data_IF_090619587006
#
_entry.id   IF_090619587006
#
_cell.length_a   1.000
_cell.length_b   1.000
_cell.length_c   1.000
_cell.angle_alpha   90.00
_cell.angle_beta   90.00
_cell.angle_gamma   90.00
#
_symmetry.space_group_name_H-M   'P 1'
#
loop_
_entity.id
_entity.type
_entity.pdbx_description
1 polymer ?
#
# COMPACT_ATOMS: atom_id res chain seq x y z
N UNK A 1 46.71 59.67 59.23
CA UNK A 1 46.57 59.83 57.98
C UNK A 1 45.94 58.39 57.59
N UNK A 2 44.27 58.70 58.04
CA UNK A 2 43.87 59.72 56.89
C UNK A 2 43.19 59.19 55.63
N UNK A 3 42.57 58.96 55.42
CA UNK A 3 41.78 58.96 54.13
C UNK A 3 40.43 58.03 54.00
N UNK A 4 39.42 59.14 53.52
CA UNK A 4 38.31 58.55 53.49
C UNK A 4 37.70 57.61 51.82
N UNK A 5 36.76 57.04 51.97
CA UNK A 5 36.55 56.28 50.72
C UNK A 5 34.95 56.76 50.71
N UNK A 6 34.57 57.16 49.71
CA UNK A 6 33.18 57.65 49.71
C UNK A 6 31.86 56.61 48.99
N UNK A 7 31.04 56.64 50.06
CA UNK A 7 30.00 55.89 49.63
C UNK A 7 29.23 56.50 48.58
N UNK A 8 29.03 55.79 47.11
CA UNK A 8 28.25 56.20 45.84
C UNK A 8 27.18 54.93 46.38
N UNK A 9 26.38 56.44 46.69
CA UNK A 9 24.81 56.04 46.78
C UNK A 9 24.11 55.54 45.31
N UNK A 10 23.86 54.91 44.84
CA UNK A 10 23.57 54.01 43.69
C UNK A 10 22.26 53.29 43.71
N UNK A 11 21.67 53.00 44.82
CA UNK A 11 20.33 52.46 44.80
C UNK A 11 18.87 53.73 44.88
N UNK A 12 19.03 54.64 44.78
CA UNK A 12 17.72 55.72 44.83
C UNK A 12 17.08 56.12 43.37
N UNK A 13 17.80 55.48 42.11
CA UNK A 13 16.99 55.38 40.93
C UNK A 13 16.26 54.56 40.39
N UNK A 14 16.21 53.41 40.73
CA UNK A 14 15.13 52.58 40.65
C UNK A 14 13.77 52.53 40.95
N UNK A 15 13.81 53.25 42.13
CA UNK A 15 11.93 52.94 43.07
C UNK A 15 10.92 54.17 42.24
N UNK A 16 11.55 54.55 41.12
CA UNK A 16 10.46 55.36 40.54
C UNK A 16 9.99 55.35 39.66
N UNK A 17 10.03 54.07 38.76
CA UNK A 17 9.31 53.70 37.68
C UNK A 17 8.06 52.79 38.59
N UNK A 18 7.00 53.85 38.97
CA UNK A 18 5.72 53.58 39.18
C UNK A 18 5.28 53.35 37.75
N UNK A 19 5.00 51.55 37.24
CA UNK A 19 4.35 51.84 36.17
C UNK A 19 3.38 52.06 35.90
N UNK A 20 2.21 53.21 35.86
CA UNK A 20 1.09 53.51 35.44
C UNK A 20 0.45 52.44 35.25
N UNK A 21 -0.68 52.41 36.32
CA UNK A 21 -1.80 51.07 36.13
C UNK A 21 -2.38 50.87 34.59
N UNK A 22 -1.97 49.86 34.22
CA UNK A 22 -2.81 49.90 32.90
C UNK A 22 -4.33 50.11 32.82
N UNK A 23 -4.92 51.09 32.12
CA UNK A 23 -6.36 50.84 32.15
C UNK A 23 -6.97 49.72 32.19
N UNK A 24 -7.73 49.80 33.57
CA UNK A 24 -8.40 48.65 34.35
C UNK A 24 -9.43 48.61 33.00
N UNK A 25 -9.33 47.71 31.84
CA UNK A 25 -10.29 47.04 31.37
C UNK A 25 -11.17 46.56 32.32
N UNK A 26 -12.92 47.06 32.02
CA UNK A 26 -14.03 46.60 32.65
C UNK A 26 -14.22 45.40 33.27
N UNK A 27 -14.00 45.16 34.09
CA UNK A 27 -14.11 43.53 34.93
C UNK A 27 -15.36 42.92 34.41
N UNK A 28 -16.48 43.69 33.89
CA UNK A 28 -18.14 43.31 33.69
C UNK A 28 -18.61 42.66 32.37
N UNK A 29 -17.47 42.32 31.44
CA UNK A 29 -18.07 41.71 30.16
C UNK A 29 -16.76 40.79 29.77
N UNK A 30 -16.08 39.92 30.45
CA UNK A 30 -15.41 38.36 30.33
C UNK A 30 -16.47 37.73 30.17
N UNK A 31 -17.16 37.48 29.58
CA UNK A 31 -17.88 36.24 28.96
C UNK A 31 -16.22 35.08 28.57
N UNK A 32 -15.76 34.74 29.14
CA UNK A 32 -14.75 33.81 29.65
C UNK A 32 -15.09 32.59 28.20
N UNK A 33 -14.74 33.11 26.72
CA UNK A 33 -15.55 32.34 25.63
C UNK A 33 -13.91 30.83 25.82
N UNK A 34 -14.59 29.83 26.56
CA UNK A 34 -13.13 28.54 26.24
C UNK A 34 -12.00 29.28 25.17
N UNK A 35 -10.96 29.06 25.82
CA UNK A 35 -9.97 29.12 25.09
C UNK A 35 -9.99 27.76 24.10
N UNK A 36 -9.83 28.20 22.12
CA UNK A 36 -10.10 27.05 21.32
C UNK A 36 -9.44 25.50 21.42
N UNK A 37 -8.53 25.82 22.47
CA UNK A 37 -7.37 24.57 23.24
C UNK A 37 -8.95 23.64 23.78
N UNK A 38 -9.76 24.38 24.74
CA UNK A 38 -10.40 23.40 25.56
C UNK A 38 -11.71 23.05 24.49
N UNK A 39 -12.21 23.96 23.54
CA UNK A 39 -13.16 23.48 22.63
C UNK A 39 -12.73 22.22 21.74
N UNK A 40 -11.17 22.49 21.03
CA UNK A 40 -10.35 21.00 20.75
C UNK A 40 -10.20 20.04 21.49
N UNK A 41 -9.74 20.22 22.93
CA UNK A 41 -10.17 19.05 23.65
C UNK A 41 -11.12 18.44 23.94
N UNK A 42 -12.29 19.21 24.00
CA UNK A 42 -13.57 18.55 24.55
C UNK A 42 -14.12 18.01 22.72
N UNK A 43 -13.93 18.36 21.73
CA UNK A 43 -14.10 18.05 20.18
C UNK A 43 -13.34 16.43 19.96
N UNK A 44 -11.90 16.74 20.69
CA UNK A 44 -10.79 15.55 19.92
C UNK A 44 -11.52 14.10 21.18
N UNK A 45 -11.69 14.71 22.42
CA UNK A 45 -11.90 13.21 23.20
C UNK A 45 -10.36 13.32 24.55
N UNK A 46 -10.64 11.52 24.47
CA UNK A 46 -9.79 11.05 25.22
C UNK A 46 -8.10 11.21 24.67
N UNK A 47 -8.12 11.34 23.49
CA UNK A 47 -6.66 11.81 22.98
C UNK A 47 -6.17 13.48 22.58
N UNK A 48 -6.82 13.97 23.53
CA UNK A 48 -6.67 15.45 23.24
C UNK A 48 -5.15 16.36 23.31
N UNK A 49 -4.59 15.47 24.56
CA UNK A 49 -2.78 15.93 25.06
C UNK A 49 -2.61 15.72 23.47
N UNK A 50 -2.66 14.68 22.72
CA UNK A 50 -2.01 14.64 21.37
C UNK A 50 -2.56 15.57 20.23
N UNK A 51 -3.57 15.28 19.96
CA UNK A 51 -4.28 16.29 19.09
C UNK A 51 -4.15 17.94 18.89
N UNK A 52 -4.78 18.47 19.71
CA UNK A 52 -5.12 19.89 20.50
C UNK A 52 -4.00 20.64 20.45
N UNK A 53 -2.90 20.30 20.47
CA UNK A 53 -1.35 21.32 20.11
C UNK A 53 -1.02 21.24 19.09
N UNK A 54 -1.56 20.44 18.20
CA UNK A 54 -1.15 20.03 16.52
C UNK A 54 -2.70 20.82 16.35
N UNK A 55 -3.86 20.77 16.47
CA UNK A 55 -4.84 21.65 16.14
C UNK A 55 -5.19 22.80 15.82
N UNK A 56 -4.11 23.47 17.49
CA UNK A 56 -4.08 24.96 17.65
C UNK A 56 -2.24 25.48 16.84
N UNK A 57 -1.79 25.03 16.31
CA UNK A 57 -0.85 25.39 15.73
C UNK A 57 -0.88 24.89 13.55
N UNK A 58 -2.26 24.37 13.13
CA UNK A 58 -2.92 24.41 12.01
C UNK A 58 -3.46 25.64 12.11
N UNK A 59 -4.69 26.31 13.14
CA UNK A 59 -5.13 27.76 13.47
C UNK A 59 -4.48 28.88 13.80
N UNK A 60 -3.10 28.71 14.17
CA UNK A 60 -2.16 29.55 14.06
C UNK A 60 -1.57 29.72 13.05
N UNK A 61 -1.19 28.97 11.53
CA UNK A 61 -0.94 28.99 10.52
C UNK A 61 -1.68 28.97 9.41
N UNK A 62 -2.91 29.27 9.79
CA UNK A 62 -4.16 29.37 8.95
C UNK A 62 -4.06 28.21 8.36
N UNK A 63 -3.23 27.25 8.25
CA UNK A 63 -3.59 26.12 6.97
C UNK A 63 -3.31 24.71 7.81
N UNK A 64 -4.04 23.38 7.74
CA UNK A 64 -3.48 22.56 7.97
C UNK A 64 -2.35 21.68 6.70
N UNK A 65 -1.77 21.02 7.73
CA UNK A 65 -0.18 20.51 6.57
C UNK A 65 -0.29 19.03 7.19
N UNK A 66 0.48 18.04 6.51
CA UNK A 66 0.30 16.38 6.95
C UNK A 66 1.58 16.60 7.84
N UNK A 67 0.99 15.53 8.65
CA UNK A 67 2.39 15.15 10.03
C UNK A 67 1.25 14.16 10.41
N UNK A 68 2.43 12.74 10.76
CA UNK A 68 2.51 11.61 11.26
C UNK A 68 1.51 11.05 12.17
N UNK A 69 0.72 10.25 11.85
CA UNK A 69 0.25 10.01 13.63
C UNK A 69 0.67 8.64 13.30
N UNK A 70 0.95 7.96 14.72
CA UNK A 70 1.15 6.60 14.41
C UNK A 70 0.21 5.47 15.27
N UNK A 71 -1.13 6.22 15.24
CA UNK A 71 -2.39 5.01 15.35
C UNK A 71 -3.06 4.59 14.35
N UNK A 72 -3.27 5.57 12.86
CA UNK A 72 -3.99 5.15 11.89
C UNK A 72 -3.50 4.59 11.10
N UNK A 73 -1.67 4.27 10.49
CA UNK A 73 -1.01 3.82 9.81
C UNK A 73 -1.65 2.10 10.16
N UNK A 74 -1.61 1.56 11.62
CA UNK A 74 -1.57 0.03 11.69
C UNK A 74 -3.02 -0.02 11.17
N UNK A 75 -4.08 0.65 11.46
CA UNK A 75 -5.98 -0.02 11.58
C UNK A 75 -6.52 1.04 10.72
N UNK A 76 -6.43 1.83 9.41
CA UNK A 76 -6.79 3.09 8.81
C UNK A 76 -7.78 2.97 8.87
N UNK A 77 -8.79 1.73 8.50
CA UNK A 77 -10.53 1.83 8.64
C UNK A 77 -10.73 1.51 10.15
N UNK A 78 -10.12 1.07 10.72
CA UNK A 78 -10.70 1.16 12.16
C UNK A 78 -10.36 2.25 12.94
N UNK A 79 -9.62 2.73 12.35
CA UNK A 79 -9.09 4.22 13.11
C UNK A 79 -10.15 5.57 12.41
N UNK A 80 -10.54 5.17 11.63
CA UNK A 80 -11.28 6.43 10.70
C UNK A 80 -13.08 5.91 11.05
N UNK A 81 -13.52 5.07 11.20
CA UNK A 81 -14.64 4.76 11.90
C UNK A 81 -14.64 5.12 13.53
N UNK A 82 -14.05 4.97 14.30
CA UNK A 82 -13.69 5.41 15.92
C UNK A 82 -13.65 7.01 16.04
N UNK A 83 -12.82 7.72 14.72
CA UNK A 83 -13.13 9.03 15.18
C UNK A 83 -14.30 9.53 13.91
N UNK A 84 -15.36 8.78 13.64
CA UNK A 84 -16.48 8.89 12.85
C UNK A 84 -16.79 9.55 11.43
N UNK A 85 -14.84 9.03 10.99
CA UNK A 85 -14.59 9.94 9.80
C UNK A 85 -14.61 9.01 8.45
N UNK A 86 -16.57 8.55 8.29
CA UNK A 86 -17.19 7.86 7.64
C UNK A 86 -16.97 7.75 5.98
N UNK A 87 -16.09 9.09 5.16
CA UNK A 87 -15.94 8.77 4.28
C UNK A 87 -14.76 8.23 4.06
N UNK A 88 -13.95 8.66 4.69
CA UNK A 88 -12.70 7.75 4.99
C UNK A 88 -12.48 6.84 5.54
N UNK A 89 -13.45 6.20 6.61
CA UNK A 89 -13.50 4.92 6.52
C UNK A 89 -13.93 4.01 5.79
N UNK A 90 -14.85 4.73 4.58
CA UNK A 90 -15.42 3.57 3.64
C UNK A 90 -14.45 3.90 2.57
N UNK A 91 -13.34 4.24 2.39
CA UNK A 91 -12.42 4.46 1.33
C UNK A 91 -11.09 3.59 1.60
N UNK A 92 -10.75 3.33 2.91
CA UNK A 92 -9.85 2.65 3.46
C UNK A 92 -10.49 1.45 3.61
N UNK A 93 -11.56 0.64 3.56
CA UNK A 93 -12.55 -0.32 3.82
C UNK A 93 -12.66 -0.75 2.39
N UNK A 94 -12.97 0.18 1.18
CA UNK A 94 -12.61 -0.67 -0.05
C UNK A 94 -11.24 -0.59 -0.62
N UNK A 95 -10.66 -0.11 -0.42
CA UNK A 95 -8.68 -0.32 -1.03
C UNK A 95 -8.64 -1.19 -1.06
N UNK A 96 -8.40 -2.23 -0.38
CA UNK A 96 -8.04 -3.69 -0.65
C UNK A 96 -8.40 -4.40 -1.89
N UNK A 97 -10.05 -3.98 -2.18
CA UNK A 97 -10.56 -4.43 -3.70
C UNK A 97 -9.51 -3.43 -4.64
N UNK A 98 -9.55 -2.23 -4.27
CA UNK A 98 -8.87 -1.45 -5.68
C UNK A 98 -7.10 -1.82 -6.03
N UNK A 99 -7.06 -2.17 -4.60
CA UNK A 99 -5.17 -2.98 -4.82
C UNK A 99 -4.98 -3.87 -5.42
N UNK A 100 -6.44 -4.88 -5.66
CA UNK A 100 -6.16 -6.29 -6.58
C UNK A 100 -6.05 -5.98 -7.61
N UNK A 101 -7.28 -5.32 -8.03
CA UNK A 101 -7.27 -4.96 -9.98
C UNK A 101 -5.86 -3.90 -9.85
N UNK A 102 -5.06 -3.32 -9.16
CA UNK A 102 -4.10 -2.67 -9.20
C UNK A 102 -3.09 -3.85 -9.33
N UNK A 103 -3.08 -4.83 -8.67
CA UNK A 103 -1.98 -5.77 -8.80
C UNK A 103 -2.18 -6.76 -9.48
N UNK A 104 -3.39 -6.59 -10.83
CA UNK A 104 -3.80 -7.73 -11.32
C UNK A 104 -3.52 -6.93 -12.75
N UNK A 105 -3.18 -5.81 -12.88
CA UNK A 105 -2.53 -5.04 -14.11
C UNK A 105 -1.52 -4.65 -14.03
N UNK A 106 -0.29 -4.87 -12.56
CA UNK A 106 1.21 -4.87 -12.70
C UNK A 106 1.75 -6.25 -12.68
N UNK A 107 0.89 -7.34 -12.26
CA UNK A 107 1.14 -9.03 -12.66
C UNK A 107 2.09 -9.19 -14.02
N UNK A 108 2.04 -9.06 -14.70
CA UNK A 108 2.28 -8.85 -15.94
C UNK A 108 3.81 -7.97 -16.19
N UNK A 109 4.06 -7.15 -15.47
CA UNK A 109 5.14 -6.86 -14.74
C UNK A 109 6.41 -7.17 -14.21
N UNK A 110 5.39 -8.12 -13.03
CA UNK A 110 6.61 -8.78 -11.94
C UNK A 110 7.37 -9.93 -12.74
N UNK A 111 6.81 -10.18 -13.80
CA UNK A 111 7.67 -11.37 -14.50
C UNK A 111 6.92 -12.59 -13.49
N UNK A 112 8.10 -13.57 -13.45
CA UNK A 112 7.84 -14.98 -12.83
C UNK A 112 8.15 -14.79 -11.16
N UNK A 113 8.69 -14.15 -11.02
CA UNK A 113 8.70 -13.66 -9.41
C UNK A 113 7.90 -14.17 -8.84
N UNK A 114 7.92 -14.95 -7.29
CA UNK A 114 7.02 -15.18 -6.59
C UNK A 114 7.24 -13.58 -5.02
N UNK A 115 8.50 -13.69 -5.26
CA UNK A 115 8.97 -12.68 -3.98
C UNK A 115 8.77 -11.02 -4.48
N UNK A 116 8.39 -11.08 -6.15
CA UNK A 116 8.00 -9.49 -6.75
C UNK A 116 6.89 -9.46 -6.10
N UNK A 117 5.90 -10.36 -6.43
CA UNK A 117 4.35 -10.35 -6.68
C UNK A 117 4.26 -10.11 -4.83
N UNK A 118 5.20 -10.53 -4.20
CA UNK A 118 4.52 -11.06 -2.98
C UNK A 118 4.67 -9.66 -2.12
N UNK A 119 6.20 -8.53 -2.42
CA UNK A 119 6.49 -7.25 -2.12
C UNK A 119 5.51 -6.04 -2.66
N UNK A 120 4.77 -6.38 -3.93
CA UNK A 120 4.17 -5.35 -4.64
C UNK A 120 2.29 -5.71 -3.69
N UNK A 121 2.40 -7.18 -3.47
CA UNK A 121 0.96 -7.30 -2.68
C UNK A 121 0.96 -6.37 -1.65
N UNK A 122 2.45 -6.33 -0.87
CA UNK A 122 2.50 -6.07 0.55
C UNK A 122 2.43 -4.77 0.34
N UNK A 123 3.28 -4.27 -0.67
CA UNK A 123 2.76 -2.81 -0.48
C UNK A 123 1.63 -2.01 -0.93
N UNK A 124 0.81 -2.45 -1.62
CA UNK A 124 -0.14 -2.31 -1.74
C UNK A 124 -1.51 -2.25 -0.82
N UNK A 125 -1.43 -3.31 -0.45
CA UNK A 125 -2.45 -3.85 0.47
C UNK A 125 -2.25 -3.27 1.82
N UNK A 126 -1.13 -3.15 2.27
CA UNK A 126 -0.72 -2.46 3.55
C UNK A 126 -0.18 -1.07 3.74
N UNK A 127 1.53 -1.25 2.96
CA UNK A 127 2.44 -0.26 3.36
C UNK A 127 1.59 1.26 2.63
N UNK A 128 1.15 1.36 1.75
CA UNK A 128 0.73 2.39 0.81
C UNK A 128 -0.61 2.93 1.52
N UNK A 129 -1.54 1.93 2.12
CA UNK A 129 -2.64 2.42 2.31
C UNK A 129 -2.32 2.88 4.02
N UNK A 130 -1.47 2.24 5.00
CA UNK A 130 -0.74 2.85 6.02
C UNK A 130 0.18 4.34 5.88
N UNK A 131 0.65 4.27 5.42
CA UNK A 131 1.35 5.54 4.83
C UNK A 131 0.99 6.47 4.28
N UNK A 132 -0.79 6.37 3.75
CA UNK A 132 -1.64 7.55 3.36
C UNK A 132 -2.18 7.95 4.49
N UNK A 133 -2.75 7.01 5.58
CA UNK A 133 -3.54 7.28 6.71
C UNK A 133 -2.66 8.13 7.77
N UNK A 134 -1.24 7.64 7.72
CA UNK A 134 -0.31 8.31 8.76
C UNK A 134 -0.06 9.46 8.30
N UNK A 135 -0.01 10.30 7.14
CA UNK A 135 0.21 11.61 6.62
C UNK A 135 -1.11 12.50 6.68
N UNK A 136 -2.27 12.17 6.67
CA UNK A 136 -3.56 11.91 6.32
C UNK A 136 -4.88 12.70 7.39
N UNK A 137 -4.09 11.73 8.25
CA UNK A 137 -5.24 11.55 9.28
C UNK A 137 -5.25 12.67 10.80
N UNK A 138 -4.52 12.98 10.67
CA UNK A 138 -4.06 14.73 12.20
C UNK A 138 -5.03 16.20 11.02
N UNK A 139 -4.99 15.94 9.96
CA UNK A 139 -5.52 16.60 8.92
C UNK A 139 -7.34 16.73 8.86
N UNK A 140 -7.42 15.55 8.11
CA UNK A 140 -9.17 15.02 8.57
C UNK A 140 -9.46 14.71 9.85
N UNK A 141 -9.16 15.11 10.88
CA UNK A 141 -9.52 15.19 11.80
C UNK A 141 -9.79 16.32 12.69
N UNK A 142 -8.39 16.70 12.18
CA UNK A 142 -8.61 18.71 12.43
C UNK A 142 -9.85 19.16 11.47
N UNK A 143 -10.11 18.77 10.83
CA UNK A 143 -11.27 19.62 9.66
C UNK A 143 -12.68 18.73 10.57
N UNK A 144 -12.74 17.53 10.82
CA UNK A 144 -13.90 17.31 11.42
C UNK A 144 -13.58 18.30 12.99
N UNK A 145 -13.35 17.80 13.70
CA UNK A 145 -13.35 18.71 15.05
C UNK A 145 -13.51 20.27 15.15
N UNK A 146 -12.68 20.75 13.63
CA UNK A 146 -13.17 21.95 13.21
C UNK A 146 -14.59 22.79 13.22
N UNK A 147 -14.73 21.64 12.40
CA UNK A 147 -16.79 21.79 12.23
C UNK A 147 -17.21 21.59 12.70
N UNK A 148 -17.02 20.32 13.98
CA UNK A 148 -17.66 20.64 15.24
C UNK A 148 -17.61 21.69 15.98
N UNK A 149 -16.74 22.26 16.46
CA UNK A 149 -16.49 23.37 17.32
C UNK A 149 -17.15 24.15 16.31
N UNK A 150 -17.38 24.52 14.91
CA UNK A 150 -17.90 25.68 14.46
C UNK A 150 -19.34 25.60 14.58
N UNK A 151 -20.09 24.67 14.65
CA UNK A 151 -21.39 23.98 14.98
C UNK A 151 -21.83 24.24 16.08
N UNK A 152 -21.37 23.90 17.33
CA UNK A 152 -21.46 24.32 18.40
C UNK A 152 -21.56 25.42 19.26
N UNK A 153 -20.47 26.59 18.06
CA UNK A 153 -20.52 28.31 18.36
C UNK A 153 -21.81 28.59 18.01
N UNK A 154 -22.22 28.30 16.99
CA UNK A 154 -23.85 28.32 15.74
C UNK A 154 -24.88 27.96 16.59
N UNK A 155 -24.79 26.80 17.29
CA UNK A 155 -26.64 26.64 18.25
C UNK A 155 -26.27 27.20 19.96
N UNK A 156 -25.25 27.42 20.75
CA UNK A 156 -25.20 27.97 21.19
C UNK A 156 -24.44 29.60 21.68
N UNK A 157 -25.27 30.19 22.78
CA UNK A 157 -24.74 31.70 23.00
C UNK A 157 -23.80 32.00 23.73
N UNK A 158 -24.03 30.42 24.81
CA UNK A 158 -23.05 30.27 26.17
C UNK A 158 -21.69 29.52 26.26
N UNK A 159 -20.60 29.87 26.28
CA UNK A 159 -19.50 28.92 25.81
C UNK A 159 -19.35 27.54 26.77
N UNK A 160 -19.65 27.89 27.97
CA UNK A 160 -19.99 26.65 28.48
C UNK A 160 -21.35 25.44 27.83
N UNK A 161 -22.21 25.65 27.39
CA UNK A 161 -23.06 25.17 26.56
C UNK A 161 -22.24 24.52 25.47
N UNK A 162 -21.26 25.17 24.64
CA UNK A 162 -20.92 24.85 23.60
C UNK A 162 -19.92 23.52 23.79
N UNK A 163 -19.50 23.99 24.88
CA UNK A 163 -17.85 22.25 25.47
C UNK A 163 -18.83 21.64 26.15
N UNK A 164 -19.86 21.66 26.49
CA UNK A 164 -20.80 20.38 27.01
C UNK A 164 -21.29 19.90 25.66
N UNK A 165 -21.95 20.38 24.42
CA UNK A 165 -22.43 19.97 23.24
C UNK A 165 -21.36 19.32 22.75
N UNK A 166 -20.17 19.56 22.71
CA UNK A 166 -18.97 18.99 22.17
C UNK A 166 -18.80 17.93 23.29
N UNK A 167 -18.44 17.68 24.38
CA UNK A 167 -18.07 16.38 24.83
C UNK A 167 -19.50 15.37 24.72
N UNK A 168 -20.80 15.77 24.14
CA UNK A 168 -21.80 14.96 24.10
C UNK A 168 -21.51 14.13 22.37
N UNK A 169 -21.36 15.28 21.84
CA UNK A 169 -20.87 14.73 20.44
C UNK A 169 -19.48 14.58 19.97
N UNK A 170 -18.60 13.98 21.38
CA UNK A 170 -17.38 13.93 21.01
C UNK A 170 -17.25 12.38 19.57
N UNK A 171 -16.27 12.58 18.92
CA UNK A 171 -16.12 11.61 17.95
C UNK A 171 -15.45 10.25 17.72
N UNK A 172 -15.69 10.04 19.11
CA UNK A 172 -15.39 8.44 19.67
C UNK A 172 -16.73 7.93 19.37
N UNK A 173 -16.58 6.57 18.83
CA UNK A 173 -17.41 5.62 18.67
C UNK A 173 -16.94 4.30 18.94
N UNK A 174 -16.44 4.11 19.71
CA UNK A 174 -15.94 2.37 20.04
C UNK A 174 -16.23 1.20 19.47
N UNK A 175 -18.11 1.60 19.64
CA UNK A 175 -19.16 0.24 19.50
C UNK A 175 -18.96 0.49 17.28
N UNK A 176 -18.94 1.75 17.15
CA UNK A 176 -19.29 1.47 15.87
C UNK A 176 -17.29 1.23 14.75
N UNK A 177 -16.81 1.61 15.66
CA UNK A 177 -15.37 1.39 14.56
C UNK A 177 -15.71 -0.04 15.01
N UNK A 178 -16.04 -0.84 16.31
CA UNK A 178 -15.41 -2.43 16.00
C UNK A 178 -16.90 -3.14 15.06
N UNK A 179 -17.93 -2.49 15.31
CA UNK A 179 -18.81 -2.95 14.72
C UNK A 179 -18.51 -2.98 12.99
N UNK A 180 -18.71 -1.67 12.85
CA UNK A 180 -18.53 -1.45 11.25
C UNK A 180 -17.07 -1.70 10.64
N UNK A 181 -16.05 -1.56 11.42
CA UNK A 181 -14.72 -1.77 10.96
C UNK A 181 -14.36 -3.32 10.72
N UNK A 182 -14.95 -3.99 12.01
CA UNK A 182 -15.23 -5.95 11.69
C UNK A 182 -16.00 -5.96 10.34
N UNK A 183 -16.87 -5.07 9.96
CA UNK A 183 -18.15 -5.78 8.88
C UNK A 183 -17.42 -5.19 7.42
N UNK A 184 -16.44 -4.16 7.42
CA UNK A 184 -15.72 -3.70 6.35
C UNK A 184 -14.35 -4.68 5.84
N UNK A 185 -13.87 -4.89 7.07
CA UNK A 185 -12.49 -5.75 7.19
C UNK A 185 -12.85 -7.06 6.39
N UNK A 186 -14.26 -7.56 7.18
CA UNK A 186 -14.39 -9.11 6.46
C UNK A 186 -15.15 -9.06 4.86
N UNK A 187 -15.82 -8.19 4.34
CA UNK A 187 -16.56 -8.12 3.47
C UNK A 187 -15.56 -7.70 2.46
N UNK A 188 -14.41 -6.89 2.97
CA UNK A 188 -13.55 -6.69 2.09
C UNK A 188 -12.51 -7.90 1.79
N UNK A 189 -12.55 -8.84 3.19
CA UNK A 189 -11.52 -10.28 2.84
C UNK A 189 -12.19 -11.31 2.20
N UNK A 190 -13.74 -11.11 2.24
CA UNK A 190 -14.51 -12.08 1.51
C UNK A 190 -14.65 -12.05 0.25
N UNK A 191 -14.10 -10.48 -0.27
CA UNK A 191 -14.03 -10.17 -2.10
C UNK A 191 -12.31 -10.74 -1.92
N UNK A 192 -11.61 -10.49 -1.46
CA UNK A 192 -9.84 -10.42 -2.02
C UNK A 192 -9.74 -11.91 -1.92
N UNK A 193 -9.75 -12.37 -1.13
CA UNK A 193 -9.61 -13.83 -0.41
C UNK A 193 -9.37 -14.64 -1.72
N UNK A 194 -10.78 -14.87 -2.41
CA UNK A 194 -10.64 -15.92 -3.92
C UNK A 194 -9.83 -15.10 -4.79
N UNK A 195 -9.69 -13.65 -4.70
CA UNK A 195 -8.84 -13.45 -6.15
C UNK A 195 -7.60 -14.03 -5.71
N UNK A 196 -7.24 -13.33 -4.51
CA UNK A 196 -5.72 -13.72 -4.34
C UNK A 196 -5.23 -15.20 -4.30
N UNK A 197 -5.84 -16.48 -3.98
CA UNK A 197 -6.12 -17.82 -3.77
C UNK A 197 -5.74 -18.14 -5.33
N UNK A 198 -6.84 -17.27 -6.34
CA UNK A 198 -6.33 -17.88 -8.35
C UNK A 198 -5.32 -16.88 -8.46
N UNK A 199 -4.89 -15.65 -8.20
CA UNK A 199 -3.98 -15.39 -8.22
C UNK A 199 -2.40 -15.98 -8.05
N UNK A 200 -2.03 -16.46 -6.75
CA UNK A 200 -1.45 -17.42 -6.56
C UNK A 200 -1.19 -18.65 -6.99
N UNK A 201 -2.18 -19.36 -7.24
CA UNK A 201 -2.24 -20.85 -8.16
C UNK A 201 -2.31 -20.51 -9.56
N UNK A 202 -2.33 -19.27 -9.97
CA UNK A 202 -1.75 -19.08 -11.61
C UNK A 202 -0.36 -18.94 -11.51
N UNK A 203 0.18 -18.45 -10.75
CA UNK A 203 1.89 -18.24 -10.80
C UNK A 203 2.14 -19.03 -10.12
N UNK A 204 2.08 -19.98 -9.52
CA UNK A 204 2.44 -21.47 -8.88
C UNK A 204 2.36 -22.25 -10.12
N UNK A 205 1.37 -22.33 -11.25
CA UNK A 205 1.01 -23.05 -12.44
C UNK A 205 2.35 -22.61 -13.06
N UNK A 206 2.52 -20.92 -13.75
CA UNK A 206 3.51 -20.32 -14.58
C UNK A 206 4.70 -20.80 -14.12
N UNK A 207 5.43 -21.08 -12.82
CA UNK A 207 6.52 -21.10 -12.22
C UNK A 207 6.62 -22.67 -12.48
N UNK A 208 6.23 -23.82 -12.27
CA UNK A 208 5.91 -25.14 -12.63
C UNK A 208 6.26 -25.18 -14.56
N UNK A 209 5.60 -24.12 -14.98
CA UNK A 209 5.89 -24.13 -17.06
C UNK A 209 6.69 -23.70 -17.27
N UNK A 210 7.69 -22.65 -16.51
CA UNK A 210 8.69 -22.01 -16.32
C UNK A 210 9.70 -23.38 -16.89
N UNK A 211 9.90 -23.79 -15.41
CA UNK A 211 10.43 -25.28 -14.73
C UNK A 211 10.52 -26.16 -15.76
N UNK A 212 9.33 -26.56 -16.78
CA UNK A 212 9.51 -27.12 -17.06
C UNK A 212 9.88 -26.98 -18.38
N UNK A 213 9.66 -25.77 -19.38
CA UNK A 213 10.60 -25.09 -20.13
C UNK A 213 12.47 -25.46 -20.36
N UNK A 214 12.59 -24.65 -18.91
CA UNK A 214 14.07 -24.70 -18.37
C UNK A 214 14.73 -26.25 -18.56
N UNK A 215 13.85 -27.44 -18.46
CA UNK A 215 14.59 -28.56 -18.19
C UNK A 215 14.75 -29.08 -19.82
N UNK A 216 14.11 -28.27 -20.98
CA UNK A 216 14.42 -28.54 -22.22
C UNK A 216 15.64 -27.71 -22.81
N UNK A 217 16.64 -26.42 -21.65
CA UNK A 217 17.60 -26.02 -22.43
C UNK A 217 19.00 -26.74 -22.94
N UNK A 218 18.94 -27.97 -22.46
CA UNK A 218 19.92 -29.00 -23.64
C UNK A 218 19.38 -29.48 -24.86
N UNK A 219 18.73 -29.35 -24.65
CA UNK A 219 17.95 -29.76 -25.85
C UNK A 219 18.07 -28.46 -26.93
N UNK A 220 17.37 -27.75 -26.55
CA UNK A 220 17.48 -26.17 -27.61
C UNK A 220 18.60 -26.19 -27.98
N UNK A 221 19.88 -26.29 -27.06
CA UNK A 221 21.59 -26.25 -27.36
C UNK A 221 22.21 -27.14 -28.56
N UNK A 222 21.21 -28.35 -28.51
CA UNK A 222 21.70 -29.17 -29.47
C UNK A 222 20.74 -28.93 -30.83
N UNK A 223 19.74 -28.56 -30.44
CA UNK A 223 19.56 -28.07 -32.15
C UNK A 223 20.44 -26.79 -32.43
N UNK A 224 20.36 -25.79 -31.66
CA UNK A 224 21.33 -24.58 -32.28
C UNK A 224 22.56 -24.85 -32.71
N UNK A 225 23.50 -25.80 -32.16
CA UNK A 225 24.95 -25.94 -32.86
C UNK A 225 24.51 -27.02 -33.81
N UNK A 226 23.49 -28.06 -34.14
CA UNK A 226 23.04 -28.61 -35.00
C UNK A 226 22.52 -27.66 -36.29
N UNK A 227 21.62 -26.18 -36.20
CA UNK A 227 21.46 -25.94 -37.41
C UNK A 227 22.14 -24.43 -37.79
N UNK A 228 23.74 -24.61 -37.40
CA UNK A 228 24.93 -23.78 -38.08
C UNK A 228 25.20 -24.90 -38.60
N UNK A 229 25.74 -26.00 -38.73
CA UNK A 229 26.12 -26.92 -39.73
C UNK A 229 25.57 -27.30 -40.64
N UNK A 230 24.03 -27.52 -40.44
CA UNK A 230 23.49 -27.96 -42.01
C UNK A 230 22.46 -26.96 -42.71
N UNK A 231 22.67 -25.72 -42.48
CA UNK A 231 21.54 -24.66 -43.06
C UNK A 231 20.06 -25.40 -43.32
N UNK A 232 19.42 -26.42 -43.38
CA UNK A 232 18.32 -26.55 -42.92
C UNK A 232 17.82 -28.24 -42.73
N UNK A 233 18.98 -28.76 -42.36
CA UNK A 233 18.37 -29.59 -41.62
C UNK A 233 18.73 -29.78 -39.93
N UNK A 234 18.36 -30.21 -39.24
CA UNK A 234 18.27 -30.16 -37.44
C UNK A 234 19.02 -32.02 -37.61
N UNK A 235 20.16 -32.19 -37.10
CA UNK A 235 20.55 -33.45 -36.80
C UNK A 235 19.55 -33.98 -35.58
N UNK A 236 19.60 -35.61 -36.16
CA UNK A 236 18.77 -36.20 -35.05
C UNK A 236 18.85 -36.03 -33.61
N UNK A 237 18.12 -35.14 -32.62
CA UNK A 237 18.23 -35.73 -31.22
C UNK A 237 19.20 -36.68 -30.72
N UNK A 238 20.30 -36.46 -29.88
CA UNK A 238 20.51 -37.42 -29.26
C UNK A 238 19.37 -38.46 -28.72
N UNK A 239 19.11 -39.55 -28.58
CA UNK A 239 17.74 -40.09 -27.66
C UNK A 239 18.39 -40.11 -26.37
N UNK A 240 19.58 -40.58 -25.80
CA UNK A 240 19.96 -39.89 -24.36
C UNK A 240 19.36 -38.88 -24.14
N UNK A 241 19.07 -38.17 -24.18
CA UNK A 241 18.97 -36.67 -24.27
C UNK A 241 17.77 -36.64 -23.51
N UNK A 242 16.78 -36.96 -24.55
CA UNK A 242 15.42 -37.19 -24.58
C UNK A 242 14.97 -38.55 -23.32
N UNK A 243 15.78 -39.53 -22.90
CA UNK A 243 15.46 -40.15 -22.27
C UNK A 243 15.81 -40.01 -20.80
N UNK A 244 16.35 -38.61 -20.82
CA UNK A 244 16.74 -37.72 -19.40
C UNK A 244 15.94 -36.70 -19.25
N UNK A 245 15.09 -36.49 -20.75
CA UNK A 245 14.06 -35.16 -20.65
C UNK A 245 12.57 -35.65 -19.77
N UNK A 246 12.78 -37.22 -19.75
CA UNK A 246 11.52 -37.91 -18.68
C UNK A 246 11.50 -37.51 -17.66
N UNK A 247 11.33 -36.21 -16.75
CA UNK A 247 10.30 -35.81 -15.96
C UNK A 247 9.50 -35.88 -15.53
N UNK A 248 8.94 -35.83 -14.62
CA UNK A 248 7.36 -35.70 -13.97
C UNK A 248 6.30 -34.15 -14.93
N UNK A 249 7.37 -33.29 -14.65
CA UNK A 249 7.00 -32.27 -15.74
C UNK A 249 7.20 -32.18 -17.15
N UNK A 250 7.45 -33.40 -17.92
CA UNK A 250 7.06 -33.31 -19.44
C UNK A 250 6.75 -34.87 -19.48
N UNK A 251 5.39 -34.97 -20.39
CA UNK A 251 4.69 -35.94 -20.56
C UNK A 251 5.31 -36.53 -22.05
N UNK A 252 5.33 -35.53 -22.66
CA UNK A 252 6.14 -36.33 -24.29
C UNK A 252 6.98 -34.85 -24.87
N UNK A 253 7.95 -35.26 -25.33
CA UNK A 253 8.51 -34.28 -26.02
C UNK A 253 9.04 -34.61 -27.73
N UNK A 254 8.07 -34.13 -28.81
CA UNK A 254 8.14 -33.94 -30.23
C UNK A 254 9.42 -32.84 -30.91
N UNK A 255 10.34 -33.48 -31.37
CA UNK A 255 11.49 -32.58 -32.06
C UNK A 255 11.20 -32.85 -33.71
N UNK A 256 10.27 -31.93 -34.72
CA UNK A 256 10.37 -31.87 -36.10
C UNK A 256 11.41 -31.38 -36.23
N UNK A 257 12.39 -32.12 -36.91
CA UNK A 257 13.63 -32.58 -37.86
C UNK A 257 13.68 -31.32 -39.15
N UNK A 258 12.49 -31.28 -39.57
CA UNK A 258 12.81 -30.19 -40.76
C UNK A 258 12.84 -28.85 -40.71
N UNK A 259 12.27 -28.27 -39.10
CA UNK A 259 12.05 -26.88 -38.94
C UNK A 259 12.81 -26.65 -37.37
N UNK A 260 13.00 -27.72 -36.87
CA UNK A 260 13.72 -27.55 -35.28
C UNK A 260 12.60 -27.27 -34.33
N UNK A 261 11.32 -27.24 -34.51
CA UNK A 261 10.14 -27.17 -33.44
C UNK A 261 9.95 -28.20 -32.64
N UNK A 262 9.98 -27.73 -31.76
CA UNK A 262 9.94 -28.79 -30.41
C UNK A 262 8.23 -28.44 -29.96
N UNK A 263 7.45 -29.49 -29.85
CA UNK A 263 6.37 -29.79 -29.06
C UNK A 263 6.68 -30.25 -27.87
N UNK A 264 6.14 -29.96 -27.07
CA UNK A 264 6.41 -30.40 -25.36
C UNK A 264 4.80 -30.88 -25.26
N UNK A 265 4.78 -31.45 -24.29
CA UNK A 265 3.54 -32.12 -23.51
C UNK A 265 3.78 -31.91 -22.03
N UNK A 266 3.03 -31.24 -21.39
CA UNK A 266 3.24 -31.10 -20.15
C UNK A 266 2.93 -32.50 -19.63
N UNK A 267 3.14 -32.88 -17.87
CA UNK A 267 3.08 -34.14 -17.14
C UNK A 267 2.52 -33.69 -16.33
N UNK A 268 2.06 -35.06 -15.66
CA UNK A 268 1.59 -34.84 -14.29
C UNK A 268 2.06 -34.11 -12.91
N UNK A 269 2.92 -33.56 -12.93
CA UNK A 269 3.44 -32.55 -11.86
C UNK A 269 2.77 -30.99 -12.09
N UNK A 270 1.90 -31.37 -13.09
CA UNK A 270 1.16 -30.02 -13.63
C UNK A 270 0.00 -30.23 -13.94
N UNK A 271 -0.64 -30.29 -12.74
CA UNK A 271 -2.32 -31.23 -13.19
C UNK A 271 -3.27 -30.27 -13.77
N UNK A 272 -3.07 -29.15 -13.91
CA UNK A 272 -4.23 -28.22 -14.66
C UNK A 272 -4.00 -28.25 -16.17
N UNK A 273 -2.60 -28.86 -16.18
CA UNK A 273 -2.12 -28.86 -18.07
C UNK A 273 -1.27 -29.88 -18.28
N UNK A 274 -2.04 -31.03 -17.61
CA UNK A 274 -1.85 -32.38 -17.68
C UNK A 274 -1.96 -32.69 -19.39
N UNK A 275 -1.14 -32.80 -20.43
CA UNK A 275 -1.31 -33.23 -21.60
C UNK A 275 -1.16 -31.92 -22.44
N UNK A 276 -2.02 -31.17 -22.16
CA UNK A 276 -1.53 -29.49 -22.80
C UNK A 276 -0.40 -29.23 -23.35
N UNK A 277 -0.34 -29.17 -24.28
CA UNK A 277 1.70 -28.92 -25.25
C UNK A 277 1.52 -27.26 -25.55
N UNK A 278 2.83 -26.70 -25.43
CA UNK A 278 3.49 -25.74 -26.16
C UNK A 278 4.09 -26.01 -26.94
N UNK A 279 4.53 -25.45 -28.18
CA UNK A 279 5.40 -24.88 -28.94
C UNK A 279 6.50 -24.10 -29.01
N UNK A 280 7.77 -24.66 -29.06
CA UNK A 280 9.02 -23.70 -29.07
C UNK A 280 9.01 -24.03 -30.34
N UNK A 281 9.57 -22.71 -30.91
CA UNK A 281 9.99 -22.72 -32.58
C UNK A 281 11.24 -21.68 -32.28
N UNK A 282 12.41 -22.16 -32.96
CA UNK A 282 13.36 -21.71 -33.06
C UNK A 282 13.36 -20.17 -34.39
N UNK A 283 13.93 -19.23 -33.93
CA UNK A 283 13.82 -17.85 -34.72
C UNK A 283 15.56 -17.82 -34.82
N UNK A 284 15.61 -16.57 -35.85
CA UNK A 284 16.85 -16.04 -36.08
C UNK A 284 16.02 -14.51 -35.49
N UNK A 285 17.01 -13.82 -34.91
CA UNK A 285 17.13 -12.12 -34.35
C UNK A 285 17.81 -11.47 -35.40
N UNK A 286 18.06 -10.60 -35.24
CA UNK A 286 18.94 -9.11 -36.19
C UNK A 286 20.26 -9.41 -36.08
N UNK A 287 21.11 -10.37 -35.17
CA UNK A 287 21.99 -10.49 -35.07
C UNK A 287 22.61 -11.93 -35.58
N UNK A 288 21.57 -12.31 -36.24
CA UNK A 288 21.75 -13.95 -36.28
C UNK A 288 21.75 -15.20 -35.27
N UNK A 289 21.55 -14.60 -33.92
CA UNK A 289 21.52 -15.39 -32.83
C UNK A 289 20.29 -15.95 -32.75
N UNK A 290 20.06 -17.35 -32.57
CA UNK A 290 18.87 -18.56 -32.38
C UNK A 290 18.35 -17.96 -30.98
N UNK A 291 16.57 -17.57 -31.29
CA UNK A 291 15.83 -17.24 -29.89
C UNK A 291 15.04 -17.99 -30.51
N UNK A 292 14.38 -18.63 -29.20
CA UNK A 292 12.76 -19.39 -28.76
C UNK A 292 11.69 -18.56 -28.88
N UNK A 293 10.63 -19.23 -29.60
CA UNK A 293 9.76 -18.33 -29.74
C UNK A 293 9.24 -19.26 -29.43
N UNK A 294 8.30 -19.34 -27.78
CA UNK A 294 6.76 -20.03 -27.22
C UNK A 294 5.88 -19.89 -28.26
N UNK A 295 5.32 -20.54 -28.30
CA UNK A 295 3.88 -20.84 -29.12
C UNK A 295 2.50 -21.25 -28.11
N UNK A 296 1.82 -20.75 -27.72
CA UNK A 296 0.35 -21.58 -27.18
C UNK A 296 0.55 -22.54 -28.31
N UNK A 297 -0.04 -23.58 -27.61
CA UNK A 297 -1.02 -25.04 -28.81
C UNK A 297 -2.95 -25.05 -27.98
N UNK A 298 -2.61 -25.46 -26.87
CA UNK A 298 -3.66 -25.66 -25.96
C UNK A 298 -3.76 -25.08 -24.75
N UNK A 299 -2.47 -24.73 -24.18
CA UNK A 299 -2.50 -23.49 -22.76
C UNK A 299 -2.98 -21.78 -22.84
N UNK A 300 -3.67 -22.13 -21.66
CA UNK A 300 -4.61 -20.47 -21.33
C UNK A 300 -3.08 -19.20 -21.12
N UNK A 301 -2.75 -18.21 -21.91
CA UNK A 301 -2.01 -17.72 -22.00
C UNK A 301 -1.65 -17.03 -20.77
N UNK A 302 -2.42 -17.13 -19.51
CA UNK A 302 -2.33 -17.01 -18.10
C UNK A 302 -1.00 -17.00 -17.28
N UNK A 303 -1.27 -18.95 -17.97
CA UNK A 303 -0.15 -20.21 -17.32
C UNK A 303 1.33 -19.92 -17.91
N UNK A 304 1.62 -19.21 -19.13
CA UNK A 304 2.92 -19.02 -19.65
C UNK A 304 3.91 -17.83 -19.08
N UNK A 305 4.63 -18.45 -19.13
CA UNK A 305 6.13 -17.96 -18.01
C UNK A 305 5.91 -16.21 -19.33
N UNK A 306 6.74 -15.43 -18.32
CA UNK A 306 6.73 -13.97 -19.47
C UNK A 306 7.71 -14.10 -20.62
N UNK A 307 8.44 -14.71 -20.36
CA UNK A 307 9.39 -15.09 -21.67
C UNK A 307 8.14 -15.35 -23.07
N UNK A 308 7.62 -16.26 -22.69
CA UNK A 308 6.45 -16.78 -23.99
C UNK A 308 4.84 -15.79 -23.67
N UNK A 309 5.03 -14.96 -23.56
CA UNK A 309 4.20 -13.75 -23.55
C UNK A 309 4.01 -12.56 -24.72
N UNK A 310 5.47 -12.73 -24.91
CA UNK A 310 5.99 -11.01 -25.41
C UNK A 310 6.28 -12.06 -27.27
N UNK A 311 5.70 -12.73 -27.21
CA UNK A 311 5.85 -13.10 -28.72
C UNK A 311 4.69 -12.92 -29.70
#
# INVERSE_FOLDING_TARGET
MDESAGDFGGTAFLDTIQLAPSPEEPEDNRIVRPSLAILFRMAVGPAADYYAPRFLEYERVRRSFPSWNWAAPWFPTMWAFYHKLWVAGLAFALWPVAAMEIFSLADPYLGDSTFAAFACALLLLWVIPGIVAGLIANTLLYHKARELVREAEEETVRPDEAARLLGERAPIALGSALLLGSVAIMSSLLIVAPQLQTAVADRVVRTRVAEAIATLAPLQRQIENGWDIARSSVIAPNYEIMGRLGSDFLAAVNVSLDNGRVRVALGPLIPELTGRSILLAPARDRDERIRWICVPVDIPTRYLPHECRAG
#
